data_IF_832639940745
#
_entry.id   IF_832639940745
#
_cell.length_a   1.000
_cell.length_b   1.000
_cell.length_c   1.000
_cell.angle_alpha   90.00
_cell.angle_beta   90.00
_cell.angle_gamma   90.00
#
_symmetry.space_group_name_H-M   'P 1'
#
loop_
_entity.id
_entity.type
_entity.pdbx_description
1 polymer ?
#
# COMPACT_ATOMS: atom_id res chain seq x y z
N UNK A 1 -9.38 3.13 0.50
CA UNK A 1 -8.76 3.66 1.78
C UNK A 1 -8.53 5.27 1.11
N UNK A 2 -7.48 5.40 0.35
CA UNK A 2 -7.36 6.66 0.18
C UNK A 2 -7.56 8.03 -0.14
N UNK A 3 -8.97 7.51 -0.78
CA UNK A 3 -10.22 7.98 -1.29
C UNK A 3 -10.87 8.89 0.06
N UNK A 4 -11.03 7.98 1.33
CA UNK A 4 -11.28 8.13 2.38
C UNK A 4 -10.46 8.84 3.50
N UNK A 5 -9.14 8.73 3.48
CA UNK A 5 -8.04 9.48 3.74
C UNK A 5 -8.21 10.79 3.56
N UNK A 6 -8.12 11.22 2.31
CA UNK A 6 -8.67 12.58 1.65
C UNK A 6 -9.91 12.90 1.90
N UNK A 7 -10.76 12.42 1.83
CA UNK A 7 -11.93 12.91 2.27
C UNK A 7 -13.07 13.26 3.66
N UNK A 8 -12.37 12.19 4.79
CA UNK A 8 -12.82 11.96 6.05
C UNK A 8 -11.63 12.46 7.12
N UNK A 9 -10.25 12.82 6.53
CA UNK A 9 -9.42 13.16 7.55
C UNK A 9 -9.35 14.57 7.55
N UNK A 10 -9.41 15.81 7.80
CA UNK A 10 -9.28 17.21 7.76
C UNK A 10 -7.94 17.53 6.87
N UNK A 11 -6.85 17.38 7.54
CA UNK A 11 -5.26 17.37 7.55
C UNK A 11 -5.14 16.73 6.25
N UNK A 12 -5.56 15.79 5.67
CA UNK A 12 -5.43 15.36 4.70
C UNK A 12 -5.99 16.12 3.38
N UNK A 13 -7.34 16.66 3.81
CA UNK A 13 -7.87 17.29 2.70
C UNK A 13 -7.54 18.48 2.06
N UNK A 14 -7.22 19.33 3.83
CA UNK A 14 -6.29 20.61 3.92
C UNK A 14 -4.91 20.60 2.87
N UNK A 15 -4.37 19.83 3.10
CA UNK A 15 -3.04 19.40 2.55
C UNK A 15 -2.63 19.01 0.89
N UNK A 16 -3.75 18.39 0.94
CA UNK A 16 -3.91 18.14 -0.98
C UNK A 16 -4.30 19.28 -1.57
N UNK A 17 -5.56 19.60 -0.80
CA UNK A 17 -6.18 20.96 -1.57
C UNK A 17 -4.86 22.12 -1.77
N UNK A 18 -3.85 22.59 -0.76
CA UNK A 18 -2.76 23.51 -0.60
C UNK A 18 -1.83 22.70 -1.43
N UNK A 19 -1.66 21.88 -1.69
CA UNK A 19 -0.55 21.09 -2.89
C UNK A 19 -1.38 21.54 -4.19
N UNK A 20 -1.98 21.56 -4.87
CA UNK A 20 -2.96 21.22 -5.57
C UNK A 20 -3.14 23.09 -6.00
N UNK A 21 -3.48 23.91 -5.49
CA UNK A 21 -3.38 25.43 -5.52
C UNK A 21 -1.91 25.51 -6.26
N UNK A 22 -0.87 25.28 -5.54
CA UNK A 22 0.74 25.36 -5.79
C UNK A 22 0.98 25.01 -7.19
N UNK A 23 0.42 24.02 -8.01
CA UNK A 23 0.67 23.36 -8.87
C UNK A 23 0.01 24.25 -9.87
N UNK A 24 -1.72 24.15 -9.80
CA UNK A 24 -2.22 25.09 -10.70
C UNK A 24 -1.53 26.06 -10.68
N UNK A 25 -1.41 27.22 -10.16
CA UNK A 25 -0.75 28.33 -9.94
C UNK A 25 0.02 28.84 -10.90
N UNK A 26 1.48 27.48 -10.61
CA UNK A 26 2.68 27.35 -11.45
C UNK A 26 2.82 26.84 -12.63
N UNK A 27 1.62 26.37 -13.01
CA UNK A 27 1.23 25.90 -14.56
C UNK A 27 0.47 26.59 -15.28
N UNK A 28 -0.63 27.68 -14.48
CA UNK A 28 -0.99 28.56 -14.95
C UNK A 28 -0.23 29.69 -16.45
N UNK A 29 1.08 29.50 -16.19
CA UNK A 29 1.46 30.80 -16.89
C UNK A 29 3.23 30.22 -17.21
N UNK A 30 3.62 30.35 -18.34
CA UNK A 30 5.22 29.88 -19.49
C UNK A 30 5.58 30.37 -18.49
N UNK A 31 5.90 31.66 -17.95
CA UNK A 31 6.94 32.42 -17.24
C UNK A 31 7.07 31.67 -15.74
N UNK A 32 6.06 30.63 -14.90
CA UNK A 32 6.35 30.28 -13.62
C UNK A 32 6.73 28.82 -14.04
N UNK A 33 6.30 27.91 -15.14
CA UNK A 33 7.12 27.25 -15.84
C UNK A 33 8.56 26.94 -15.67
N UNK A 34 8.88 28.19 -16.52
CA UNK A 34 10.47 28.71 -16.98
C UNK A 34 11.08 28.73 -15.67
N UNK A 35 10.51 29.40 -14.72
CA UNK A 35 11.07 30.06 -13.18
C UNK A 35 10.88 28.41 -12.27
N UNK A 36 9.98 27.93 -12.70
CA UNK A 36 10.17 26.33 -11.61
C UNK A 36 11.46 25.53 -11.96
N UNK A 37 11.30 25.19 -13.70
CA UNK A 37 12.61 24.13 -14.10
C UNK A 37 13.63 24.95 -13.72
N UNK A 38 14.17 26.28 -13.85
CA UNK A 38 15.28 26.96 -13.22
C UNK A 38 15.37 26.55 -11.81
N UNK A 39 14.95 26.27 -11.40
CA UNK A 39 15.11 25.80 -9.67
C UNK A 39 14.82 24.86 -9.20
N UNK A 40 14.49 24.06 -10.34
CA UNK A 40 14.29 22.37 -9.83
C UNK A 40 15.29 21.75 -11.28
N UNK A 41 16.05 21.94 -11.44
CA UNK A 41 17.12 21.31 -12.54
C UNK A 41 16.14 20.74 -13.57
N UNK A 42 15.04 21.60 -14.39
CA UNK A 42 14.26 20.73 -15.47
C UNK A 42 13.24 20.29 -15.43
N UNK A 43 13.03 19.92 -13.16
CA UNK A 43 12.03 18.49 -13.26
C UNK A 43 10.81 19.23 -13.62
N UNK A 44 9.51 18.50 -13.64
CA UNK A 44 8.37 18.40 -13.85
C UNK A 44 7.86 18.29 -12.66
N UNK A 45 6.68 18.92 -12.32
CA UNK A 45 5.83 18.73 -10.78
C UNK A 45 4.51 17.80 -11.58
N UNK A 46 3.88 16.80 -10.49
CA UNK A 46 2.89 16.06 -11.48
C UNK A 46 1.79 16.67 -11.40
N UNK A 47 1.09 16.75 -12.69
CA UNK A 47 0.09 17.07 -12.27
C UNK A 47 -1.09 16.37 -11.97
N UNK A 48 -2.23 16.70 -10.63
CA UNK A 48 -3.18 15.99 -10.57
C UNK A 48 -3.97 15.58 -11.78
N UNK A 49 -4.35 14.71 -12.35
CA UNK A 49 -5.37 13.58 -13.25
C UNK A 49 -6.39 13.33 -12.27
N UNK A 50 -8.08 13.16 -12.95
CA UNK A 50 -8.74 13.03 -13.35
C UNK A 50 -9.00 11.63 -12.67
N UNK A 51 -8.46 11.31 -12.28
CA UNK A 51 -8.64 9.67 -12.13
C UNK A 51 -7.73 9.28 -10.37
N UNK A 52 -7.80 8.13 -9.59
CA UNK A 52 -7.80 7.63 -8.63
C UNK A 52 -6.85 8.22 -7.90
N UNK A 53 -6.83 8.34 -6.27
CA UNK A 53 -6.71 8.67 -5.04
C UNK A 53 -5.04 8.35 -5.14
N UNK A 54 -4.73 7.37 -5.05
CA UNK A 54 -3.28 7.21 -5.26
C UNK A 54 -2.39 8.56 -5.84
N UNK A 55 -2.74 8.58 -6.85
CA UNK A 55 -2.30 9.69 -8.07
C UNK A 55 -2.46 11.59 -6.63
N UNK A 56 -3.25 11.67 -5.74
CA UNK A 56 -3.04 12.45 -5.02
C UNK A 56 -2.02 12.52 -4.48
N UNK A 57 -1.69 11.16 -3.86
CA UNK A 57 -0.57 11.42 -2.99
C UNK A 57 0.96 11.27 -3.85
N UNK A 58 0.85 10.44 -4.81
CA UNK A 58 2.43 10.28 -5.73
C UNK A 58 2.45 11.79 -5.76
N UNK A 59 1.20 12.49 -5.82
CA UNK A 59 1.95 14.14 -6.18
C UNK A 59 2.21 15.33 -4.95
N UNK A 60 1.81 14.06 -3.96
CA UNK A 60 2.24 15.21 -2.77
C UNK A 60 3.57 14.90 -2.43
N UNK A 61 3.77 13.69 -2.71
CA UNK A 61 5.65 12.67 -3.00
C UNK A 61 6.49 13.80 -3.78
N UNK A 62 5.74 14.04 -5.20
CA UNK A 62 6.69 14.89 -6.12
C UNK A 62 7.14 16.41 -5.23
N UNK A 63 5.94 16.98 -4.83
CA UNK A 63 5.59 18.60 -3.88
C UNK A 63 6.74 17.82 -3.17
N UNK A 64 6.96 17.18 -2.19
CA UNK A 64 8.14 16.91 -0.97
C UNK A 64 9.31 16.89 -1.55
N UNK A 65 9.84 16.36 -3.11
CA UNK A 65 10.87 15.77 -3.30
C UNK A 65 11.11 17.27 -4.00
N UNK A 66 10.56 18.19 -4.59
CA UNK A 66 10.59 19.52 -5.28
C UNK A 66 10.52 20.76 -4.26
N UNK A 67 10.55 20.17 -2.56
CA UNK A 67 10.50 21.36 -1.67
C UNK A 67 11.31 22.51 -1.89
N UNK A 68 12.84 21.96 -2.02
CA UNK A 68 14.23 23.03 -1.80
C UNK A 68 13.60 23.84 -3.03
N UNK A 69 13.70 22.92 -4.08
CA UNK A 69 13.43 24.07 -5.51
C UNK A 69 12.70 25.20 -5.29
N UNK A 70 10.53 24.62 -5.31
CA UNK A 70 9.96 26.03 -5.33
C UNK A 70 10.32 26.50 -3.82
N UNK A 71 11.05 25.93 -2.39
CA UNK A 71 10.98 27.43 -1.59
C UNK A 71 12.04 28.41 -2.56
N UNK A 72 12.74 28.06 -2.61
CA UNK A 72 14.55 28.59 -2.99
C UNK A 72 13.69 29.67 -4.49
N UNK A 73 12.87 29.24 -5.59
CA UNK A 73 11.89 30.02 -6.44
C UNK A 73 10.97 31.07 -5.50
N UNK A 74 10.08 30.87 -4.67
CA UNK A 74 9.10 31.77 -4.39
C UNK A 74 9.85 32.40 -3.25
N UNK A 75 11.16 32.63 -3.06
CA UNK A 75 12.46 33.42 -2.14
C UNK A 75 13.01 34.23 -3.00
N UNK A 76 13.37 33.90 -4.06
CA UNK A 76 14.20 34.45 -5.07
C UNK A 76 13.83 35.71 -5.51
N UNK A 77 14.83 36.43 -5.97
CA UNK A 77 14.63 38.06 -6.10
C UNK A 77 14.17 38.00 -7.29
N UNK A 78 14.15 36.77 -8.13
CA UNK A 78 13.41 37.07 -9.71
C UNK A 78 12.23 36.59 -9.26
N UNK A 79 11.29 35.93 -8.01
CA UNK A 79 10.46 36.05 -7.65
C UNK A 79 9.73 37.60 -7.18
N UNK A 80 10.48 37.89 -6.29
CA UNK A 80 10.33 39.46 -5.88
C UNK A 80 9.57 40.54 -7.15
N UNK A 81 10.78 40.57 -7.97
CA UNK A 81 10.88 41.51 -8.78
C UNK A 81 9.65 40.99 -9.90
N UNK A 82 8.96 39.98 -9.93
CA UNK A 82 8.17 39.77 -10.83
C UNK A 82 6.74 40.37 -10.78
N UNK A 83 5.79 40.16 -11.96
CA UNK A 83 4.28 40.93 -11.16
C UNK A 83 3.98 39.93 -10.79
N UNK A 84 3.74 38.44 -10.60
CA UNK A 84 3.31 37.28 -9.88
C UNK A 84 3.42 37.90 -7.99
N UNK A 85 4.12 37.86 -7.90
CA UNK A 85 4.55 37.91 -6.20
C UNK A 85 3.48 39.34 -5.59
N UNK A 86 3.17 40.38 -6.58
CA UNK A 86 2.40 41.39 -6.35
C UNK A 86 0.93 40.77 -6.45
N UNK A 87 0.39 39.38 -7.31
CA UNK A 87 -0.85 39.26 -6.94
C UNK A 87 -1.79 38.56 -5.94
N UNK A 88 -2.46 38.45 -5.60
CA UNK A 88 -3.23 37.95 -4.06
C UNK A 88 -3.03 36.67 -4.42
N UNK A 89 -3.24 35.73 -5.50
CA UNK A 89 -2.68 34.17 -5.43
C UNK A 89 -1.36 34.38 -5.45
N UNK A 90 -0.55 34.79 -6.20
CA UNK A 90 1.04 34.54 -5.86
C UNK A 90 1.54 34.87 -4.54
N UNK A 91 0.93 35.98 -3.41
CA UNK A 91 1.34 35.81 -2.23
C UNK A 91 0.81 34.37 -1.55
N UNK A 92 -0.56 34.25 -2.13
CA UNK A 92 -1.20 32.96 -0.88
C UNK A 92 -0.62 31.90 -1.18
N UNK A 93 -0.06 31.45 -2.62
CA UNK A 93 0.98 30.59 -2.78
C UNK A 93 2.23 30.41 -2.36
N UNK A 94 2.97 31.79 -2.12
CA UNK A 94 3.99 32.04 -1.38
C UNK A 94 3.93 31.62 -0.07
N UNK A 95 3.04 31.89 0.68
CA UNK A 95 2.87 32.02 2.17
C UNK A 95 2.50 30.47 2.44
N UNK A 96 2.19 29.44 1.62
CA UNK A 96 1.96 27.85 1.18
C UNK A 96 3.29 27.62 1.21
N UNK A 97 4.28 27.93 0.29
CA UNK A 97 5.52 27.49 0.18
C UNK A 97 6.16 27.46 1.15
N UNK A 98 6.42 28.76 1.91
CA UNK A 98 7.03 29.27 3.08
C UNK A 98 6.88 28.94 3.77
N UNK A 99 5.64 28.42 4.59
CA UNK A 99 5.05 27.76 5.76
C UNK A 99 5.48 26.48 6.18
N UNK A 100 6.46 26.44 7.02
CA UNK A 100 6.95 25.21 7.70
C UNK A 100 6.12 24.15 8.48
N UNK A 101 4.73 24.70 8.45
CA UNK A 101 4.13 23.52 9.50
C UNK A 101 3.27 22.77 7.93
N UNK A 102 2.86 23.59 7.18
CA UNK A 102 2.24 22.40 5.32
C UNK A 102 3.45 21.64 5.12
N UNK A 103 4.49 21.62 5.16
CA UNK A 103 5.05 21.03 4.89
C UNK A 103 5.64 19.77 6.04
N UNK A 104 5.71 19.81 6.88
CA UNK A 104 5.25 19.08 7.74
C UNK A 104 4.29 18.05 8.14
N UNK A 105 2.94 18.79 7.84
CA UNK A 105 1.79 17.70 7.65
C UNK A 105 1.61 17.48 6.50
N UNK A 106 2.26 17.54 5.19
CA UNK A 106 2.06 17.31 3.92
C UNK A 106 3.48 15.92 3.89
N UNK A 107 4.56 15.64 5.26
CA UNK A 107 4.76 14.64 5.55
C UNK A 107 4.23 13.24 6.40
N UNK A 108 3.52 14.32 7.04
CA UNK A 108 2.39 13.36 8.23
C UNK A 108 1.74 12.49 6.90
N UNK A 109 0.83 13.58 5.55
CA UNK A 109 -0.10 12.42 4.81
C UNK A 109 0.62 11.85 4.18
N UNK A 110 1.75 11.68 3.92
CA UNK A 110 2.65 10.80 3.28
C UNK A 110 3.29 9.49 4.13
N UNK A 111 3.18 9.79 5.21
CA UNK A 111 3.29 8.57 6.26
C UNK A 111 2.42 7.58 6.46
N UNK A 112 1.31 8.32 6.26
CA UNK A 112 -0.06 7.67 6.19
C UNK A 112 -0.29 7.08 4.94
N UNK A 113 0.24 7.66 3.93
CA UNK A 113 -0.67 6.84 2.66
C UNK A 113 0.64 5.98 1.91
N UNK A 114 1.71 6.25 2.35
CA UNK A 114 2.67 5.66 1.24
C UNK A 114 2.76 3.88 1.66
N UNK A 115 2.95 3.53 3.10
CA UNK A 115 2.38 1.95 2.73
C UNK A 115 1.08 1.66 2.68
N UNK A 116 0.07 1.89 2.22
CA UNK A 116 -1.42 1.51 1.13
C UNK A 116 -0.78 2.21 0.10
N UNK A 117 0.27 2.39 -0.55
CA UNK A 117 0.79 2.73 -2.13
C UNK A 117 1.54 1.70 -2.43
N UNK A 118 2.58 1.35 -1.56
CA UNK A 118 3.17 0.33 -1.40
C UNK A 118 2.23 -1.19 -1.66
N UNK A 119 1.40 -1.50 -1.65
CA UNK A 119 0.22 -2.72 -1.04
C UNK A 119 -0.43 -2.70 -2.64
N UNK A 120 -0.73 -1.49 -3.05
CA UNK A 120 -1.96 -1.29 -4.30
C UNK A 120 -0.71 -1.27 -5.56
N UNK A 121 0.28 -1.18 -5.44
CA UNK A 121 2.07 -1.19 -6.03
C UNK A 121 2.05 -2.87 -6.17
N UNK A 122 1.90 -3.40 -5.08
CA UNK A 122 2.07 -5.11 -5.41
C UNK A 122 1.07 -5.24 -5.97
N UNK A 123 -0.30 -4.95 -5.64
CA UNK A 123 -1.51 -5.62 -6.32
C UNK A 123 -1.34 -5.71 -7.77
N UNK A 124 -1.47 -4.52 -8.17
CA UNK A 124 -1.13 -4.01 -9.58
C UNK A 124 0.12 -4.54 -10.21
N UNK A 125 0.89 -5.40 -9.54
CA UNK A 125 2.31 -5.82 -10.34
C UNK A 125 2.18 -7.41 -10.82
N UNK A 126 2.15 -7.68 -12.33
CA UNK A 126 1.96 -8.68 -12.69
C UNK A 126 3.06 -9.86 -12.68
N UNK A 127 4.23 -9.52 -12.01
CA UNK A 127 5.36 -9.84 -11.65
C UNK A 127 5.03 -11.00 -10.57
N UNK A 128 4.22 -11.34 -9.57
CA UNK A 128 3.91 -11.81 -8.75
C UNK A 128 2.54 -11.77 -8.40
N UNK A 129 2.18 -12.97 -8.13
CA UNK A 129 0.74 -13.54 -7.68
C UNK A 129 0.30 -13.16 -6.40
N UNK A 130 -0.43 -11.53 -6.09
CA UNK A 130 -0.62 -10.71 -5.22
C UNK A 130 -1.79 -11.64 -3.98
N UNK A 131 -2.11 -12.36 -4.07
CA UNK A 131 -2.97 -13.89 -3.51
C UNK A 131 -2.53 -13.96 -2.33
N UNK A 132 -1.25 -14.29 -2.16
CA UNK A 132 -0.15 -15.28 -1.48
C UNK A 132 0.16 -14.06 0.02
N UNK A 133 -0.03 -12.80 -0.61
CA UNK A 133 0.94 -11.53 0.13
C UNK A 133 0.15 -10.32 0.83
N UNK A 134 -1.26 -10.43 0.43
CA UNK A 134 -2.00 -9.01 0.07
C UNK A 134 -2.42 -9.00 1.56
N UNK A 135 -2.82 -10.03 2.33
CA UNK A 135 -3.30 -10.28 4.09
C UNK A 135 -1.89 -9.76 4.58
N UNK A 136 -1.07 -9.81 4.71
CA UNK A 136 0.13 -9.92 5.17
C UNK A 136 0.39 -8.28 4.86
N UNK A 137 0.62 -7.94 3.58
CA UNK A 137 1.22 -6.78 2.85
C UNK A 137 0.43 -5.75 3.67
N UNK A 138 -1.00 -6.28 4.00
CA UNK A 138 -1.78 -5.18 4.51
C UNK A 138 -1.84 -5.19 6.04
N UNK A 139 -1.48 -6.04 7.00
CA UNK A 139 -1.01 -5.70 8.77
C UNK A 139 0.31 -4.83 8.38
N UNK A 140 1.24 -5.47 7.10
CA UNK A 140 2.67 -4.61 7.39
C UNK A 140 2.46 -3.19 7.23
N UNK A 141 1.39 -3.36 6.13
CA UNK A 141 1.17 -1.11 6.32
C UNK A 141 0.66 -0.54 7.28
N UNK A 142 -0.10 -1.26 7.92
CA UNK A 142 -1.24 -0.89 9.24
C UNK A 142 0.53 -0.78 10.59
N UNK A 143 1.53 -1.49 10.67
CA UNK A 143 2.66 -1.83 11.80
C UNK A 143 3.48 -0.58 10.69
N UNK A 144 3.83 -0.12 9.68
CA UNK A 144 4.54 0.47 8.79
C UNK A 144 3.85 2.34 9.65
N UNK A 145 2.54 2.38 8.88
CA UNK A 145 1.69 3.86 9.59
C UNK A 145 2.07 3.78 11.21
N UNK A 146 1.99 2.81 12.14
CA UNK A 146 1.47 3.31 13.31
C UNK A 146 3.10 3.40 13.59
N UNK A 147 4.35 2.92 13.59
CA UNK A 147 5.81 3.29 13.16
C UNK A 147 6.17 4.59 13.27
N UNK A 148 5.78 5.27 11.69
CA UNK A 148 6.06 6.48 11.29
C UNK A 148 5.59 7.23 11.89
N UNK A 149 4.50 7.23 12.90
CA UNK A 149 3.46 8.00 13.66
C UNK A 149 4.08 8.14 14.91
N UNK A 150 5.20 7.32 15.37
CA UNK A 150 6.03 7.51 16.81
C UNK A 150 4.95 6.00 17.44
N UNK A 151 4.18 5.69 17.23
CA UNK A 151 3.32 4.42 18.20
C UNK A 151 2.43 5.84 19.02
N UNK A 152 2.22 6.59 18.24
CA UNK A 152 1.24 7.63 19.05
C UNK A 152 -0.56 7.87 18.33
N UNK A 153 -1.05 6.61 19.68
CA UNK A 153 -2.80 5.78 18.83
C UNK A 153 -3.08 7.07 18.09
N UNK A 154 -3.23 8.15 19.27
CA UNK A 154 -4.48 9.50 18.61
C UNK A 154 -4.00 9.31 17.57
N UNK A 155 -2.97 9.92 16.75
CA UNK A 155 -2.24 10.15 15.44
C UNK A 155 -3.06 9.00 14.26
N UNK A 156 -2.45 8.08 14.63
CA UNK A 156 -2.82 6.53 13.43
C UNK A 156 -3.79 6.06 13.55
N UNK A 157 -4.41 5.79 14.66
CA UNK A 157 -6.00 5.22 14.62
C UNK A 157 -7.43 5.86 14.27
N UNK A 158 -7.09 7.13 13.97
CA UNK A 158 -8.13 7.64 12.69
C UNK A 158 -8.14 6.92 11.12
N UNK A 159 -6.58 6.66 10.55
CA UNK A 159 -6.39 6.13 9.76
C UNK A 159 -6.48 4.61 9.37
N UNK A 160 -5.84 3.98 11.01
CA UNK A 160 -6.51 2.62 11.20
C UNK A 160 -7.88 2.34 11.26
N UNK A 161 -8.98 3.02 11.50
CA UNK A 161 -10.23 2.70 11.05
C UNK A 161 -11.03 2.90 10.08
N UNK A 162 -10.18 3.69 9.16
CA UNK A 162 -10.73 3.18 8.20
C UNK A 162 -10.14 2.59 6.72
N UNK A 163 -8.64 2.16 7.37
CA UNK A 163 -8.78 1.20 6.99
C UNK A 163 -9.40 -0.53 7.16
N UNK A 164 -9.82 -0.63 8.40
CA UNK A 164 -10.45 -1.77 9.27
C UNK A 164 -11.65 -1.15 8.24
N UNK A 165 -12.41 -0.52 8.65
CA UNK A 165 -13.79 -0.34 7.61
C UNK A 165 -13.98 -0.77 6.36
N UNK A 166 -12.77 -0.41 5.22
CA UNK A 166 -12.55 -1.07 4.16
C UNK A 166 -11.78 -2.09 3.93
N UNK A 167 -11.35 -2.47 4.46
CA UNK A 167 -10.95 -4.11 4.62
C UNK A 167 -11.92 -4.96 5.16
N UNK A 168 -12.63 -4.94 6.11
CA UNK A 168 -13.73 -5.55 6.16
C UNK A 168 -14.80 -5.72 5.60
N UNK A 169 -15.25 -4.52 4.75
CA UNK A 169 -16.52 -4.71 4.30
C UNK A 169 -16.36 -4.87 2.80
N UNK A 170 -15.47 -4.51 1.83
CA UNK A 170 -15.15 -4.06 0.49
C UNK A 170 -14.15 -5.33 -0.37
N UNK A 171 -12.78 -5.15 0.83
CA UNK A 171 -11.44 -5.99 0.00
C UNK A 171 -11.40 -7.33 0.48
N UNK A 172 -11.63 -7.75 2.33
CA UNK A 172 -10.91 -8.80 2.73
C UNK A 172 -12.29 -9.33 1.65
N UNK A 173 -11.66 -10.79 2.18
CA UNK A 173 -12.36 -12.19 1.72
C UNK A 173 -11.77 -13.36 1.81
N UNK A 174 -12.49 -14.71 2.33
CA UNK A 174 -12.02 -15.55 3.43
C UNK A 174 -10.72 -16.23 1.96
N UNK A 175 -11.16 -15.98 0.51
CA UNK A 175 -10.10 -15.75 -0.37
C UNK A 175 -8.24 -15.77 0.40
N UNK A 176 -8.57 -14.35 0.26
CA UNK A 176 -7.30 -13.57 1.15
C UNK A 176 -6.73 -14.34 2.06
N UNK A 177 -7.59 -14.63 3.41
CA UNK A 177 -7.10 -15.12 4.30
C UNK A 177 -6.50 -16.22 4.34
N UNK A 178 -7.34 -17.66 3.14
CA UNK A 178 -6.65 -18.95 2.39
C UNK A 178 -5.64 -18.31 2.17
N UNK A 179 -5.42 -17.75 1.29
CA UNK A 179 -3.85 -16.99 -0.02
C UNK A 179 -3.04 -16.73 1.04
N UNK A 180 -3.25 -16.41 2.13
CA UNK A 180 -2.05 -15.90 3.80
C UNK A 180 -1.23 -17.64 4.08
N UNK A 181 -2.48 -17.74 4.56
CA UNK A 181 -2.67 -19.26 5.08
C UNK A 181 -1.55 -20.47 4.18
N UNK A 182 -2.02 -20.56 3.49
CA UNK A 182 -1.62 -21.10 2.11
C UNK A 182 0.01 -21.31 1.65
N UNK A 183 0.17 -19.82 1.93
CA UNK A 183 1.67 -19.09 1.45
C UNK A 183 2.59 -20.09 2.36
N UNK A 184 3.51 -20.59 1.95
CA UNK A 184 4.50 -21.72 2.53
C UNK A 184 5.56 -20.82 3.45
N UNK A 185 6.21 -19.81 2.44
CA UNK A 185 7.17 -18.60 2.38
C UNK A 185 6.65 -17.63 3.69
N UNK A 186 5.27 -17.79 3.84
CA UNK A 186 4.86 -16.94 5.11
C UNK A 186 4.38 -18.08 6.25
N UNK A 187 4.35 -18.97 6.20
CA UNK A 187 3.67 -19.89 6.83
C UNK A 187 4.71 -20.55 7.48
N UNK A 188 6.05 -20.58 7.04
CA UNK A 188 6.96 -20.90 7.97
C UNK A 188 8.19 -20.01 8.36
N UNK A 189 7.32 -18.78 8.35
CA UNK A 189 8.58 -17.94 8.67
C UNK A 189 8.11 -18.08 10.71
N UNK A 190 9.06 -17.44 11.26
CA UNK A 190 8.90 -17.47 12.85
C UNK A 190 7.79 -16.93 13.75
N UNK A 191 7.67 -15.96 12.82
CA UNK A 191 6.60 -14.98 13.39
C UNK A 191 5.54 -15.08 12.18
N UNK A 192 5.14 -16.00 11.74
CA UNK A 192 3.52 -16.09 10.95
C UNK A 192 2.71 -16.59 12.40
N UNK A 193 1.55 -15.53 12.07
CA UNK A 193 0.49 -15.27 13.09
C UNK A 193 -0.82 -16.04 12.20
N UNK A 194 -1.69 -17.25 13.35
CA UNK A 194 -2.64 -17.17 12.33
C UNK A 194 -3.84 -17.22 13.55
N UNK A 195 -4.52 -15.95 13.61
CA UNK A 195 -5.27 -15.85 14.25
C UNK A 195 -6.74 -16.19 14.20
N UNK A 196 -8.09 -15.89 14.52
CA UNK A 196 -9.26 -16.72 14.64
C UNK A 196 -9.76 -16.30 13.44
N UNK A 197 -9.72 -14.71 13.05
CA UNK A 197 -9.96 -14.60 11.45
C UNK A 197 -9.84 -15.17 10.27
N UNK A 198 -8.44 -15.75 10.25
CA UNK A 198 -7.03 -15.82 9.62
C UNK A 198 -7.77 -17.68 9.27
N UNK A 199 -8.26 -18.30 10.64
CA UNK A 199 -8.55 -19.56 10.22
C UNK A 199 -9.70 -19.95 9.93
N UNK A 200 -10.90 -18.76 10.54
CA UNK A 200 -12.09 -18.64 9.85
C UNK A 200 -12.40 -18.81 8.10
N UNK A 201 -11.65 -17.19 7.75
CA UNK A 201 -11.07 -17.37 6.37
C UNK A 201 -10.64 -18.11 5.33
N UNK A 202 -9.74 -19.09 5.89
CA UNK A 202 -9.29 -20.62 5.25
C UNK A 202 -10.71 -21.48 5.42
N UNK A 203 -10.63 -22.10 5.89
CA UNK A 203 -11.99 -22.50 6.29
C UNK A 203 -13.47 -22.00 5.46
N UNK A 204 -13.54 -20.88 5.58
CA UNK A 204 -14.63 -21.10 4.73
C UNK A 204 -14.51 -20.71 3.27
N UNK A 205 -13.38 -20.42 2.93
CA UNK A 205 -12.64 -20.48 1.40
C UNK A 205 -12.71 -21.68 1.38
N UNK A 206 -12.39 -22.91 1.92
CA UNK A 206 -12.26 -24.28 1.47
C UNK A 206 -13.44 -24.68 1.65
N UNK A 207 -14.66 -24.33 2.53
CA UNK A 207 -16.22 -25.21 2.24
C UNK A 207 -16.83 -24.37 1.15
N UNK A 208 -16.49 -23.27 0.51
CA UNK A 208 -16.54 -22.35 -0.58
C UNK A 208 -17.01 -23.09 -1.73
N UNK A 209 -14.80 -23.77 -1.81
CA UNK A 209 -14.60 -24.46 -2.95
C UNK A 209 -14.89 -25.94 -3.34
N UNK A 210 -15.82 -26.74 -2.35
CA UNK A 210 -15.48 -27.89 -2.22
C UNK A 210 -17.57 -27.94 -1.63
N UNK A 211 -17.84 -27.19 -2.42
CA UNK A 211 -19.60 -27.09 -2.18
C UNK A 211 -19.83 -28.55 -2.46
N UNK A 212 -20.41 -28.89 -1.16
CA UNK A 212 -20.98 -30.37 -1.04
C UNK A 212 -20.27 -31.62 -1.24
N UNK A 213 -19.10 -31.27 -1.27
CA UNK A 213 -18.16 -32.55 -0.69
C UNK A 213 -17.19 -32.72 0.48
N UNK A 214 -18.12 -32.73 1.49
CA UNK A 214 -17.13 -33.10 2.91
C UNK A 214 -16.25 -33.72 2.60
N UNK A 215 -16.16 -35.42 1.96
CA UNK A 215 -14.86 -35.81 1.66
C UNK A 215 -13.69 -35.38 1.57
N UNK A 216 -13.95 -34.53 0.47
CA UNK A 216 -12.84 -33.62 -0.08
C UNK A 216 -12.12 -32.64 1.07
N UNK A 217 -13.32 -31.93 1.65
CA UNK A 217 -12.64 -30.81 2.40
C UNK A 217 -12.26 -31.69 3.44
N UNK A 218 -12.29 -32.79 4.42
CA UNK A 218 -11.65 -33.94 5.27
C UNK A 218 -10.97 -34.11 4.82
N UNK A 219 -10.49 -34.58 3.97
CA UNK A 219 -9.14 -35.13 3.30
C UNK A 219 -8.08 -33.74 2.99
N UNK A 220 -8.55 -32.55 2.29
CA UNK A 220 -7.60 -31.64 2.51
C UNK A 220 -7.17 -30.88 3.95
N UNK A 221 -8.42 -30.84 5.11
CA UNK A 221 -8.13 -30.82 6.23
C UNK A 221 -6.82 -31.80 6.93
N UNK A 222 -7.01 -33.12 6.79
CA UNK A 222 -6.03 -34.22 7.25
C UNK A 222 -4.37 -33.62 6.45
N UNK A 223 -4.76 -33.43 5.36
CA UNK A 223 -3.30 -33.28 4.48
C UNK A 223 -2.60 -32.13 5.34
N UNK A 224 -3.80 -30.80 5.45
CA UNK A 224 -2.80 -29.68 6.06
C UNK A 224 -2.28 -30.04 7.26
N UNK A 225 -2.36 -31.02 8.38
CA UNK A 225 -1.70 -31.22 9.33
C UNK A 225 -0.09 -31.56 8.90
N UNK A 226 -0.34 -32.14 8.12
CA UNK A 226 1.15 -32.61 7.41
C UNK A 226 1.90 -31.30 6.75
N UNK A 227 1.39 -30.56 6.63
CA UNK A 227 1.67 -29.09 5.54
C UNK A 227 2.39 -28.11 6.75
N UNK A 228 1.45 -27.78 8.06
CA UNK A 228 1.69 -27.10 9.30
C UNK A 228 2.57 -27.85 9.91
N UNK A 229 2.87 -29.04 9.80
CA UNK A 229 4.12 -29.46 10.86
C UNK A 229 5.56 -29.80 9.88
N UNK A 230 5.52 -29.50 8.27
CA UNK A 230 6.73 -29.31 7.68
C UNK A 230 6.88 -31.28 7.62
N UNK A 231 5.86 -32.16 7.60
CA UNK A 231 5.79 -33.62 7.78
C UNK A 231 6.26 -33.91 6.36
N UNK A 232 6.76 -35.42 5.90
CA UNK A 232 7.04 -35.93 4.55
C UNK A 232 8.49 -34.87 3.96
N UNK A 233 7.73 -34.80 2.85
CA UNK A 233 8.76 -34.11 1.62
C UNK A 233 8.91 -32.32 2.02
N UNK A 234 7.64 -31.95 2.35
CA UNK A 234 7.41 -30.20 2.96
C UNK A 234 8.74 -30.15 3.88
N UNK A 235 9.30 -30.64 4.76
CA UNK A 235 10.68 -30.73 5.88
C UNK A 235 11.75 -31.51 4.95
N UNK A 236 11.77 -31.21 3.74
CA UNK A 236 12.90 -31.74 3.36
C UNK A 236 14.07 -30.74 2.91
N UNK A 237 14.80 -30.66 2.49
CA UNK A 237 16.20 -29.69 2.95
C UNK A 237 15.99 -29.24 1.61
N UNK A 238 15.32 -29.55 0.33
CA UNK A 238 15.24 -29.23 -0.89
C UNK A 238 13.56 -28.05 -0.91
N UNK A 239 12.78 -28.76 -0.35
CA UNK A 239 11.51 -28.13 -0.04
C UNK A 239 12.00 -26.84 1.00
N UNK A 240 13.17 -27.23 1.99
CA UNK A 240 13.06 -25.50 2.65
C UNK A 240 13.76 -24.40 1.73
N UNK A 241 14.91 -24.96 1.08
CA UNK A 241 15.54 -24.25 0.69
C UNK A 241 14.41 -23.76 -0.86
N UNK A 242 13.72 -24.12 -1.40
CA UNK A 242 12.29 -24.18 -2.40
C UNK A 242 12.06 -22.62 -1.73
N UNK A 243 11.53 -22.39 -0.70
CA UNK A 243 10.98 -21.29 0.33
C UNK A 243 11.91 -19.76 -0.25
N UNK A 244 13.22 -20.20 -0.62
CA UNK A 244 13.99 -18.50 -0.75
C UNK A 244 13.71 -18.08 -2.60
N UNK A 245 13.36 -19.38 -3.36
CA UNK A 245 13.89 -19.06 -4.67
C UNK A 245 12.34 -19.63 -5.53
N UNK A 246 11.42 -19.85 -5.26
CA UNK A 246 9.92 -20.49 -5.73
C UNK A 246 9.22 -19.43 -5.11
N UNK A 247 7.93 -18.81 -6.11
CA UNK A 247 6.75 -18.65 -5.89
C UNK A 247 6.06 -19.40 -5.15
N UNK A 248 5.22 -19.05 -4.25
CA UNK A 248 4.41 -20.05 -3.49
C UNK A 248 3.50 -21.16 -4.40
N UNK A 249 3.05 -20.95 -5.49
CA UNK A 249 2.57 -21.66 -6.19
C UNK A 249 3.23 -22.82 -6.84
N UNK A 250 4.52 -22.18 -7.42
CA UNK A 250 5.84 -22.85 -7.59
C UNK A 250 6.37 -23.79 -6.44
N UNK A 251 5.89 -23.48 -5.64
CA UNK A 251 6.05 -24.14 -4.26
C UNK A 251 5.37 -25.40 -4.53
N UNK A 252 4.01 -25.17 -4.27
CA UNK A 252 2.80 -26.58 -3.75
C UNK A 252 3.24 -27.06 -5.06
N UNK A 253 3.64 -26.58 -7.00
CA UNK A 253 3.50 -27.80 -7.50
C UNK A 253 4.62 -28.60 -7.47
N UNK A 254 6.37 -28.33 -6.58
CA UNK A 254 6.59 -29.12 -7.12
C UNK A 254 7.64 -29.91 -5.39
N UNK A 255 6.38 -29.60 -4.54
CA UNK A 255 6.74 -30.85 -3.08
C UNK A 255 5.14 -30.91 -2.62
N UNK A 256 3.70 -30.64 -3.05
CA UNK A 256 2.71 -31.05 -2.84
C UNK A 256 2.02 -32.57 -3.47
N UNK A 257 2.69 -32.74 -4.67
CA UNK A 257 2.26 -34.09 -5.01
C UNK A 257 2.42 -35.30 -3.90
N UNK A 258 2.72 -35.39 -2.75
CA UNK A 258 1.77 -36.48 -1.67
C UNK A 258 0.31 -36.15 -1.02
N UNK A 259 -0.08 -35.13 -1.58
CA UNK A 259 -1.45 -34.43 -0.72
C UNK A 259 -2.04 -33.57 -2.20
N UNK A 260 -2.43 -34.58 -3.08
CA UNK A 260 -2.92 -33.83 -4.29
C UNK A 260 -3.97 -32.77 -4.30
N UNK A 261 -4.93 -33.50 -2.99
CA UNK A 261 -6.32 -32.44 -2.78
C UNK A 261 -6.10 -31.12 -2.35
N UNK A 262 -4.78 -31.18 -1.30
CA UNK A 262 -4.28 -29.80 -0.75
C UNK A 262 -3.85 -29.46 -1.84
N UNK A 263 -2.64 -29.60 -2.63
CA UNK A 263 -1.44 -29.47 -3.44
C UNK A 263 -2.67 -28.63 -4.21
N UNK A 264 -4.01 -29.26 -5.10
CA UNK A 264 -4.54 -28.68 -6.24
C UNK A 264 -5.58 -27.24 -5.90
N UNK A 265 -6.22 -27.59 -4.10
CA UNK A 265 -6.90 -26.81 -3.52
C UNK A 265 -5.64 -24.80 -3.24
N UNK A 266 -4.83 -25.61 -2.39
CA UNK A 266 -3.39 -24.14 -2.66
C UNK A 266 -3.30 -23.62 -4.16
N UNK A 267 -2.98 -24.21 -5.49
CA UNK A 267 -2.54 -23.55 -6.41
C UNK A 267 -3.64 -22.78 -6.87
N UNK A 268 -5.03 -23.03 -6.28
CA UNK A 268 -5.76 -22.65 -6.91
C UNK A 268 -6.36 -21.11 -6.46
N UNK A 269 -6.09 -21.54 -5.04
CA UNK A 269 -6.11 -20.43 -4.37
C UNK A 269 -4.87 -19.29 -4.21
N UNK A 270 -3.57 -19.43 -4.58
CA UNK A 270 -2.68 -18.94 -5.14
C UNK A 270 -2.70 -18.33 -6.15
N UNK A 271 -2.83 -19.08 -7.16
CA UNK A 271 -2.80 -18.67 -8.74
C UNK A 271 -3.99 -17.42 -8.99
#
# INVERSE_FOLDING_TARGET
MLEDFESKIPMHKEIIASGKKITTYVYARTGLITLLHHYTEGDELIRPDITRFATSYLYLGCLNDKRGGLYMMFTSKQWKDSQFSKTKDGKFVENIVTNNDVWKNLIICLKGAFPLLKVLRMVDSDEKAAMGYIYEAMDQAKEEIQTSYNNNRKSYQPLWKIIDIRWDKQLHRPLHAAGYYLNPILYYKPNFKVDNEVKQGMYACLERMMVGDMDMVNKIDGQLEDFKSKKGFFGSEIAQCGLKNKTPTQWWESYGDAHPELQNFAIRVLS
#
